data_IF_189653328214
#
_entry.id   IF_189653328214
#
_cell.length_a   1.000
_cell.length_b   1.000
_cell.length_c   1.000
_cell.angle_alpha   90.00
_cell.angle_beta   90.00
_cell.angle_gamma   90.00
#
_symmetry.space_group_name_H-M   'P 1'
#
loop_
_entity.id
_entity.type
_entity.pdbx_description
1 polymer ?
#
# COMPACT_ATOMS: atom_id res chain seq x y z
N UNK A 1 13.71 20.36 12.49
CA UNK A 1 12.78 20.05 13.35
C UNK A 1 11.59 21.05 13.25
N UNK A 2 10.42 19.99 12.85
CA UNK A 2 9.21 20.95 12.87
C UNK A 2 8.28 20.36 13.86
N UNK A 3 8.08 22.10 14.64
CA UNK A 3 6.94 22.14 15.70
C UNK A 3 6.34 21.19 16.21
N UNK A 4 5.60 20.95 14.87
CA UNK A 4 4.48 19.24 14.79
C UNK A 4 4.72 18.04 15.40
N UNK A 5 5.83 18.14 14.24
CA UNK A 5 6.67 16.17 14.83
C UNK A 5 6.66 15.82 15.90
N UNK A 6 6.99 16.35 17.21
CA UNK A 6 6.99 15.84 18.33
C UNK A 6 5.68 15.19 18.55
N UNK A 7 4.62 16.05 18.32
CA UNK A 7 3.01 15.93 19.07
C UNK A 7 2.42 15.03 18.00
N UNK A 8 2.73 14.59 16.59
CA UNK A 8 2.48 13.51 15.63
C UNK A 8 3.46 12.15 16.25
N UNK A 9 4.24 12.29 16.22
CA UNK A 9 5.22 11.24 16.91
C UNK A 9 4.63 10.58 18.28
N UNK A 10 4.16 11.15 19.01
CA UNK A 10 3.95 11.00 20.74
C UNK A 10 1.75 10.45 20.13
N UNK A 11 1.67 10.55 19.08
CA UNK A 11 0.02 9.84 18.90
C UNK A 11 0.26 8.83 18.38
N UNK A 12 1.13 8.25 17.01
CA UNK A 12 1.71 7.36 17.02
C UNK A 12 1.98 6.34 17.99
N UNK A 13 2.64 6.77 18.92
CA UNK A 13 3.05 5.66 20.23
C UNK A 13 1.83 5.29 20.48
N UNK A 14 0.68 5.85 20.72
CA UNK A 14 -0.43 5.46 21.24
C UNK A 14 -1.02 4.50 20.34
N UNK A 15 -1.01 4.79 18.62
CA UNK A 15 -1.69 4.05 17.83
C UNK A 15 -0.79 2.71 17.78
N UNK A 16 0.52 2.78 17.56
CA UNK A 16 1.74 1.46 18.31
C UNK A 16 0.62 0.36 19.40
N UNK A 17 0.60 0.81 20.41
CA UNK A 17 -0.07 0.25 21.33
C UNK A 17 -1.25 -0.24 21.35
N UNK A 18 -2.06 0.22 20.58
CA UNK A 18 -3.75 -0.04 19.84
C UNK A 18 -3.32 -1.01 18.76
N UNK A 19 -2.43 -0.83 18.33
CA UNK A 19 -2.12 -2.03 17.05
C UNK A 19 -1.59 -3.43 17.39
N UNK A 20 -0.66 -3.15 18.59
CA UNK A 20 -0.05 -4.24 18.96
C UNK A 20 -1.32 -5.32 19.52
N UNK A 21 -2.33 -4.08 20.52
CA UNK A 21 -2.90 -5.24 21.73
C UNK A 21 -4.18 -6.10 20.41
N UNK A 22 -4.33 -4.71 19.41
CA UNK A 22 -5.20 -5.32 17.99
C UNK A 22 -4.83 -7.17 17.43
N UNK A 23 -3.53 -6.76 17.06
CA UNK A 23 -3.07 -7.62 16.47
C UNK A 23 -2.79 -9.29 17.01
N UNK A 24 -2.30 -9.15 18.58
CA UNK A 24 -2.76 -10.01 19.65
C UNK A 24 -3.52 -10.55 19.69
N UNK A 25 -4.80 -9.81 19.77
CA UNK A 25 -5.84 -10.25 20.03
C UNK A 25 -6.77 -10.83 18.32
N UNK A 26 -6.40 -10.86 17.53
CA UNK A 26 -6.94 -11.62 16.38
C UNK A 26 -6.13 -12.99 16.33
N UNK A 27 -7.07 -14.34 15.45
CA UNK A 27 -5.97 -15.34 15.58
C UNK A 27 -5.80 -15.14 14.26
N UNK A 28 -4.56 -15.82 13.64
CA UNK A 28 -4.03 -16.34 12.23
C UNK A 28 -4.90 -17.13 11.13
N UNK A 29 -4.86 -17.11 10.36
CA UNK A 29 -5.35 -18.42 9.54
C UNK A 29 -3.93 -19.90 9.53
N UNK A 30 -4.64 -20.55 9.89
CA UNK A 30 -3.82 -22.42 9.52
C UNK A 30 -3.14 -22.29 7.94
N UNK A 31 -2.34 -23.39 7.78
CA UNK A 31 -2.12 -23.21 6.74
C UNK A 31 -1.48 -22.91 5.46
N UNK A 32 -0.81 -21.74 6.38
CA UNK A 32 -0.06 -20.31 5.52
C UNK A 32 1.10 -21.01 6.07
N UNK A 33 2.37 -20.64 4.71
CA UNK A 33 3.81 -20.22 4.93
C UNK A 33 3.74 -18.86 4.87
N UNK A 34 5.22 -18.91 6.05
CA UNK A 34 5.25 -17.38 6.64
C UNK A 34 6.95 -17.70 6.43
N UNK A 35 7.46 -16.35 5.72
CA UNK A 35 8.95 -16.24 5.81
C UNK A 35 8.79 -14.72 6.22
N UNK A 36 9.64 -14.73 7.57
CA UNK A 36 10.03 -13.41 8.27
C UNK A 36 11.06 -12.40 7.83
N UNK A 37 11.37 -11.25 8.04
CA UNK A 37 12.44 -10.77 8.39
C UNK A 37 13.20 -10.90 7.28
N UNK A 38 12.81 -11.10 5.88
CA UNK A 38 13.88 -11.29 4.72
C UNK A 38 14.34 -9.67 4.30
N UNK A 39 15.71 -9.08 4.25
CA UNK A 39 16.33 -8.50 3.99
C UNK A 39 16.19 -8.16 2.57
N UNK A 40 15.83 -6.98 2.47
CA UNK A 40 15.83 -6.36 0.21
C UNK A 40 16.96 -5.13 0.64
N UNK A 41 17.38 -4.79 1.52
CA UNK A 41 18.99 -4.24 1.49
C UNK A 41 19.52 -4.98 2.97
N UNK A 42 20.45 -5.28 2.82
CA UNK A 42 21.45 -6.08 3.61
C UNK A 42 22.45 -5.00 4.31
N UNK A 43 21.82 -4.32 5.27
CA UNK A 43 22.67 -3.24 6.08
C UNK A 43 22.39 -2.85 7.61
N UNK A 44 21.43 -4.14 8.17
CA UNK A 44 20.81 -4.09 9.27
C UNK A 44 19.50 -3.39 9.79
N UNK A 45 19.26 -2.58 8.66
CA UNK A 45 17.97 -1.54 8.87
C UNK A 45 17.02 -2.30 8.80
N UNK A 46 16.06 -2.68 10.27
CA UNK A 46 14.75 -3.47 10.10
C UNK A 46 13.30 -2.42 9.44
N UNK A 47 13.48 -0.98 8.75
CA UNK A 47 12.74 -0.49 7.83
C UNK A 47 13.17 -1.29 6.15
N UNK A 48 13.96 -2.11 6.05
CA UNK A 48 14.66 -2.66 4.71
C UNK A 48 14.46 -4.01 4.93
N UNK A 49 13.34 -4.50 5.73
CA UNK A 49 13.10 -6.16 5.64
C UNK A 49 11.46 -6.16 5.05
N UNK A 50 10.90 -7.02 4.08
CA UNK A 50 9.81 -7.55 4.37
C UNK A 50 9.61 -9.43 4.47
N UNK A 51 8.07 -9.55 4.60
CA UNK A 51 7.26 -10.90 4.66
C UNK A 51 7.54 -11.35 3.24
N UNK A 52 7.09 -12.62 3.32
CA UNK A 52 6.59 -13.33 2.54
C UNK A 52 5.42 -14.23 2.93
N UNK A 53 4.46 -14.56 2.40
CA UNK A 53 2.94 -15.34 2.87
C UNK A 53 2.36 -16.12 1.84
N UNK A 54 1.66 -16.94 1.60
CA UNK A 54 1.52 -17.88 0.52
C UNK A 54 0.88 -19.43 1.59
N UNK A 55 -0.09 -19.97 0.63
CA UNK A 55 0.00 -21.20 1.07
C UNK A 55 0.58 -22.53 1.28
N UNK A 56 0.31 -23.53 2.56
CA UNK A 56 1.32 -23.91 2.27
C UNK A 56 1.16 -25.43 1.59
N UNK A 57 2.10 -26.59 0.82
CA UNK A 57 1.70 -27.24 0.24
C UNK A 57 1.72 -26.68 -1.21
N UNK A 58 2.06 -25.92 -1.84
CA UNK A 58 1.39 -24.70 -3.00
C UNK A 58 2.76 -25.53 -3.99
N UNK A 59 2.06 -26.10 -5.04
CA UNK A 59 2.94 -26.71 -6.29
C UNK A 59 3.07 -25.94 -7.65
N UNK A 60 1.89 -25.02 -7.51
CA UNK A 60 1.83 -24.10 -8.67
C UNK A 60 2.21 -22.67 -8.53
N UNK A 61 2.51 -21.86 -9.30
CA UNK A 61 2.97 -20.50 -9.38
C UNK A 61 1.61 -20.15 -9.28
N UNK A 62 1.60 -19.07 -7.72
CA UNK A 62 0.64 -18.02 -7.57
C UNK A 62 0.51 -16.40 -7.82
N UNK A 63 -0.33 -15.76 -8.15
CA UNK A 63 -0.11 -14.45 -8.43
C UNK A 63 0.07 -14.13 -7.24
N UNK A 64 0.81 -12.56 -7.43
CA UNK A 64 1.76 -12.03 -6.29
C UNK A 64 1.12 -10.70 -6.11
N UNK A 65 0.90 -10.28 -4.72
CA UNK A 65 0.56 -9.14 -4.35
C UNK A 65 1.48 -8.45 -3.65
N UNK A 66 2.08 -7.32 -4.27
CA UNK A 66 3.10 -6.72 -2.99
C UNK A 66 2.06 -5.30 -2.11
N UNK A 67 2.28 -5.86 -0.74
CA UNK A 67 1.28 -4.94 0.14
C UNK A 67 2.41 -3.71 0.29
N UNK A 68 1.96 -2.16 0.88
CA UNK A 68 2.23 -1.28 1.03
C UNK A 68 1.54 -0.60 2.44
N UNK A 69 2.27 -1.11 3.67
CA UNK A 69 1.35 -0.60 4.58
C UNK A 69 0.88 0.95 4.75
N UNK A 70 -0.19 1.62 5.53
CA UNK A 70 -0.70 2.86 5.88
C UNK A 70 0.25 3.11 7.16
N UNK A 71 0.15 4.58 7.54
CA UNK A 71 0.65 5.17 9.03
C UNK A 71 1.04 6.48 8.65
N UNK A 72 0.12 7.29 7.72
CA UNK A 72 0.35 8.90 7.40
C UNK A 72 1.78 9.15 7.12
N UNK A 73 2.54 7.91 5.88
CA UNK A 73 4.09 8.01 5.96
C UNK A 73 5.08 7.83 7.33
N UNK A 74 4.42 8.52 8.66
CA UNK A 74 5.77 8.42 9.53
C UNK A 74 5.32 7.48 10.65
N UNK A 75 4.44 6.32 10.46
CA UNK A 75 4.39 5.11 11.44
C UNK A 75 3.90 3.95 10.44
N UNK A 76 4.12 2.87 10.88
CA UNK A 76 3.74 2.13 10.47
C UNK A 76 4.67 1.08 10.36
N UNK A 77 4.59 -0.18 9.83
CA UNK A 77 5.77 -1.58 9.78
C UNK A 77 4.68 -2.80 9.43
N UNK A 78 5.05 -3.64 8.46
CA UNK A 78 4.49 -4.99 8.00
C UNK A 78 3.69 -5.19 8.83
N UNK A 79 3.83 -5.51 9.34
CA UNK A 79 3.43 -6.34 10.71
C UNK A 79 2.34 -5.74 11.20
N UNK A 80 1.60 -4.15 11.07
CA UNK A 80 0.10 -3.77 11.18
C UNK A 80 -0.98 -4.22 10.36
N UNK A 81 0.32 -4.38 8.93
CA UNK A 81 -0.81 -5.15 7.82
C UNK A 81 -1.12 -6.71 7.98
N UNK A 82 -0.05 -7.77 8.54
CA UNK A 82 0.25 -8.62 8.90
C UNK A 82 -1.39 -9.79 8.23
N UNK A 83 -2.31 -9.35 8.74
CA UNK A 83 -3.27 -10.13 8.97
C UNK A 83 -4.39 -9.98 7.57
N UNK A 84 -4.23 -8.60 7.30
CA UNK A 84 -4.78 -8.96 5.65
C UNK A 84 -3.74 -9.61 4.83
N UNK A 85 -2.65 -9.19 4.66
CA UNK A 85 -1.50 -10.38 4.26
C UNK A 85 -2.49 -11.74 3.91
N UNK A 86 -2.11 -12.18 5.13
CA UNK A 86 -2.89 -13.69 5.94
C UNK A 86 -4.06 -13.88 5.19
N UNK A 87 -5.18 -12.99 4.98
CA UNK A 87 -5.80 -13.06 4.00
C UNK A 87 -6.14 -13.15 3.07
N UNK A 88 -5.17 -12.50 2.34
CA UNK A 88 -5.04 -12.54 0.89
C UNK A 88 -4.52 -13.65 0.47
N UNK A 89 -3.48 -14.06 1.17
CA UNK A 89 -2.85 -15.30 1.12
C UNK A 89 -3.71 -16.50 0.84
N UNK A 90 -4.93 -16.51 2.06
CA UNK A 90 -6.09 -17.78 2.50
C UNK A 90 -6.55 -17.73 0.64
N UNK A 91 -6.50 -16.89 0.02
CA UNK A 91 -7.68 -16.39 -1.04
C UNK A 91 -6.61 -17.15 -2.69
N UNK A 92 -5.29 -17.56 -2.13
CA UNK A 92 -4.69 -18.32 -3.61
C UNK A 92 -3.32 -17.32 -3.67
N UNK A 93 -2.57 -16.24 -3.23
CA UNK A 93 -2.03 -15.53 -3.63
C UNK A 93 -0.45 -15.68 -2.64
N UNK A 94 0.45 -15.48 -3.34
CA UNK A 94 1.47 -14.82 -2.75
C UNK A 94 1.88 -13.69 -2.42
N UNK A 95 1.85 -12.93 -1.03
CA UNK A 95 1.46 -11.89 -0.68
C UNK A 95 2.75 -11.03 -0.20
N UNK A 96 3.97 -10.47 -0.64
CA UNK A 96 5.01 -10.11 -0.11
C UNK A 96 4.52 -8.68 0.92
N UNK A 97 4.53 -8.35 2.33
CA UNK A 97 4.83 -7.33 2.86
C UNK A 97 6.06 -6.66 3.02
N UNK A 98 6.03 -5.41 2.31
CA UNK A 98 7.18 -4.32 2.44
C UNK A 98 6.98 -3.41 3.44
N UNK A 99 8.20 -3.41 4.32
CA UNK A 99 8.63 -2.08 5.19
C UNK A 99 9.28 -1.23 4.48
N UNK A 100 9.27 0.03 5.04
CA UNK A 100 10.12 1.33 4.59
C UNK A 100 10.74 2.27 5.64
N UNK A 101 11.51 3.19 5.17
CA UNK A 101 11.88 3.71 6.53
C UNK A 101 10.49 4.62 6.37
N UNK A 102 10.54 5.18 7.69
CA UNK A 102 9.60 6.12 8.11
C UNK A 102 9.69 7.44 7.98
N UNK A 103 9.06 8.53 7.51
CA UNK A 103 9.21 10.15 7.28
C UNK A 103 9.65 10.55 8.69
N UNK A 104 10.38 11.85 8.64
CA UNK A 104 11.14 12.45 10.14
C UNK A 104 12.79 12.43 10.09
N UNK A 105 13.03 13.58 11.15
CA UNK A 105 14.51 13.55 11.36
C UNK A 105 15.40 14.06 9.83
N UNK A 106 16.03 12.95 9.25
CA UNK A 106 16.53 12.76 7.80
C UNK A 106 15.89 12.32 6.97
N UNK A 107 14.76 11.65 6.79
CA UNK A 107 14.48 10.85 6.61
C UNK A 107 12.76 11.77 5.83
N UNK A 108 12.70 11.16 3.99
CA UNK A 108 11.81 12.31 3.45
C UNK A 108 11.14 11.70 2.86
N UNK A 109 10.17 12.29 1.65
CA UNK A 109 9.44 11.38 0.49
C UNK A 109 10.46 10.94 -0.11
N UNK A 110 11.13 11.31 -0.81
CA UNK A 110 12.18 10.24 -1.68
C UNK A 110 13.23 9.56 -1.34
N UNK A 111 13.02 9.39 0.13
CA UNK A 111 13.61 7.95 0.71
C UNK A 111 12.68 6.92 0.45
N UNK A 112 11.87 7.41 1.47
CA UNK A 112 10.44 6.16 1.60
C UNK A 112 10.20 5.24 -0.29
N UNK A 113 10.38 6.26 -1.18
CA UNK A 113 10.06 5.63 -2.11
C UNK A 113 11.14 5.06 -2.81
N UNK A 114 12.52 5.55 -2.73
CA UNK A 114 13.58 4.58 -3.18
C UNK A 114 13.57 3.08 -2.34
N UNK A 115 12.87 3.41 -1.08
CA UNK A 115 13.32 1.84 -0.02
C UNK A 115 12.04 1.16 -0.79
N UNK A 116 10.52 1.56 -1.15
CA UNK A 116 9.85 1.15 -1.75
C UNK A 116 10.24 0.36 -3.53
N UNK A 117 10.88 0.69 -4.23
CA UNK A 117 11.76 0.47 -5.18
C UNK A 117 12.76 -0.54 -5.16
N UNK A 118 13.61 -0.28 -4.11
CA UNK A 118 14.28 -1.22 -3.69
C UNK A 118 14.31 -2.62 -3.76
N UNK A 119 12.54 -2.40 -2.71
CA UNK A 119 12.05 -4.21 -2.21
C UNK A 119 11.52 -4.20 -3.55
N UNK A 120 10.92 -3.34 -4.30
CA UNK A 120 10.30 -3.89 -5.83
C UNK A 120 11.46 -4.47 -6.67
N UNK A 121 12.63 -3.96 -7.07
CA UNK A 121 13.76 -4.75 -7.12
C UNK A 121 14.14 -6.22 -6.46
N UNK A 122 14.36 -6.30 -5.74
CA UNK A 122 14.26 -7.12 -4.56
C UNK A 122 13.50 -8.53 -4.98
N UNK A 123 12.56 -8.06 -4.99
CA UNK A 123 11.21 -8.81 -5.57
C UNK A 123 11.25 -9.98 -6.85
N UNK A 124 11.18 -8.60 -7.79
CA UNK A 124 11.34 -9.09 -9.63
C UNK A 124 12.92 -9.88 -9.55
N UNK A 125 13.55 -10.31 -8.48
CA UNK A 125 15.29 -10.80 -9.14
C UNK A 125 15.07 -11.45 -8.05
N UNK A 126 14.25 -11.95 -7.04
CA UNK A 126 14.58 -13.19 -6.25
C UNK A 126 13.16 -13.99 -6.05
N UNK A 127 11.56 -13.24 -6.33
CA UNK A 127 10.52 -14.08 -6.13
C UNK A 127 10.56 -15.43 -7.22
N UNK A 128 11.47 -15.30 -8.35
CA UNK A 128 11.63 -16.87 -8.78
C UNK A 128 12.05 -18.01 -8.11
N UNK A 129 12.44 -18.17 -6.70
CA UNK A 129 12.92 -18.85 -5.93
C UNK A 129 11.94 -19.21 -4.94
N UNK A 130 10.59 -18.65 -4.86
CA UNK A 130 9.11 -19.33 -4.82
C UNK A 130 8.03 -19.47 -5.89
N UNK A 131 7.18 -19.73 -4.95
CA UNK A 131 5.80 -20.37 -6.06
C UNK A 131 5.39 -18.74 -6.37
N UNK A 132 5.76 -18.11 -6.79
CA UNK A 132 5.50 -16.61 -7.73
C UNK A 132 5.42 -17.00 -9.21
N UNK A 133 4.07 -16.70 -9.84
CA UNK A 133 4.10 -15.88 -11.07
C UNK A 133 3.93 -14.19 -11.33
N UNK A 134 5.25 -14.18 -11.51
CA UNK A 134 5.86 -12.68 -11.83
C UNK A 134 4.97 -12.50 -13.34
N UNK A 135 4.39 -12.86 -13.93
CA UNK A 135 3.42 -12.26 -15.01
C UNK A 135 1.96 -11.94 -14.18
N UNK A 136 2.06 -11.86 -13.30
CA UNK A 136 0.48 -11.33 -12.82
C UNK A 136 0.82 -11.00 -11.41
N UNK A 137 1.51 -9.70 -11.56
CA UNK A 137 1.63 -9.04 -10.41
C UNK A 137 0.85 -8.02 -9.54
N UNK A 138 0.42 -8.06 -8.62
CA UNK A 138 -0.34 -6.85 -8.11
C UNK A 138 -0.08 -6.01 -6.96
N UNK A 139 -0.26 -4.76 -6.92
CA UNK A 139 -0.36 -4.06 -5.83
C UNK A 139 -1.26 -3.43 -4.50
N UNK A 140 -0.83 -3.83 -3.46
CA UNK A 140 -2.20 -3.05 -2.57
C UNK A 140 -1.18 -2.16 -1.56
N UNK A 141 -2.16 -1.37 -1.01
CA UNK A 141 -1.87 -0.18 0.06
C UNK A 141 -2.96 0.65 0.58
N UNK A 142 -2.83 0.41 1.76
CA UNK A 142 -3.79 1.25 2.45
C UNK A 142 -3.13 2.72 2.80
N UNK A 143 -4.48 3.77 3.33
CA UNK A 143 -4.27 5.08 3.47
C UNK A 143 -2.90 5.98 2.54
N UNK A 144 -1.61 5.98 3.59
CA UNK A 144 -0.41 6.27 3.05
C UNK A 144 -0.31 5.37 2.05
N UNK A 145 0.10 4.23 2.38
CA UNK A 145 0.19 3.08 1.49
C UNK A 145 -0.13 3.11 -0.20
N UNK A 146 -1.70 3.66 0.13
CA UNK A 146 -2.66 3.46 -1.01
C UNK A 146 -2.40 4.52 -1.85
N UNK A 147 -1.40 6.01 -0.93
CA UNK A 147 -0.96 7.71 -1.86
C UNK A 147 0.57 6.66 -2.84
N UNK A 148 0.94 6.14 -1.90
CA UNK A 148 2.37 5.19 -2.49
C UNK A 148 2.21 4.26 -3.46
N UNK A 149 1.27 3.73 -3.28
CA UNK A 149 0.91 2.54 -4.73
C UNK A 149 0.38 3.66 -6.05
N UNK A 150 -0.67 4.63 -5.76
CA UNK A 150 -0.49 5.36 -7.14
C UNK A 150 0.98 6.18 -7.46
N UNK A 151 1.89 6.90 -6.42
CA UNK A 151 2.82 6.91 -7.02
C UNK A 151 4.12 6.54 -7.33
N UNK A 152 4.20 4.79 -6.65
CA UNK A 152 5.62 3.79 -7.23
C UNK A 152 4.56 3.44 -9.05
N UNK A 153 3.11 3.42 -9.02
CA UNK A 153 3.13 3.30 -10.22
C UNK A 153 3.00 4.11 -11.38
N UNK A 154 3.38 5.53 -10.99
CA UNK A 154 3.67 6.75 -12.01
C UNK A 154 4.88 6.17 -12.02
N UNK A 155 5.61 6.48 -10.98
CA UNK A 155 7.31 6.45 -11.10
C UNK A 155 7.59 5.37 -12.55
N UNK A 156 7.18 4.00 -12.00
CA UNK A 156 7.45 2.88 -12.54
C UNK A 156 7.57 2.97 -14.20
N UNK A 157 6.15 3.40 -14.72
CA UNK A 157 5.83 3.83 -15.93
C UNK A 157 6.31 5.13 -16.78
N UNK A 158 7.45 6.14 -15.40
CA UNK A 158 7.43 7.55 -16.41
C UNK A 158 9.56 7.70 -16.12
N UNK A 159 10.16 7.62 -17.37
CA UNK A 159 11.77 7.72 -17.04
C UNK A 159 11.85 9.24 -15.96
N UNK A 160 11.15 9.76 -16.59
CA UNK A 160 11.39 11.09 -16.11
C UNK A 160 11.71 11.66 -14.21
N UNK A 161 10.04 10.38 -14.17
CA UNK A 161 9.53 10.41 -12.92
C UNK A 161 10.58 9.28 -12.15
N UNK A 162 11.02 8.39 -12.92
CA UNK A 162 12.40 7.75 -11.82
C UNK A 162 13.86 8.49 -11.66
N UNK A 163 13.99 9.10 -12.78
CA UNK A 163 14.69 10.18 -12.76
C UNK A 163 15.08 11.14 -11.07
N UNK A 164 13.88 11.49 -11.50
CA UNK A 164 13.87 12.69 -10.47
C UNK A 164 13.71 12.52 -8.99
N UNK A 165 13.74 10.67 -8.50
CA UNK A 165 13.91 10.00 -7.67
C UNK A 165 15.12 8.86 -7.28
N UNK A 166 15.75 9.61 -8.51
CA UNK A 166 17.09 8.44 -8.67
C UNK A 166 16.91 6.88 -8.62
N UNK A 167 15.72 6.49 -8.88
CA UNK A 167 15.30 4.89 -9.46
C UNK A 167 15.54 4.49 -10.63
N UNK A 168 15.44 3.05 -11.04
CA UNK A 168 15.13 2.59 -12.37
C UNK A 168 13.74 2.09 -12.24
N UNK A 169 12.96 1.36 -13.45
CA UNK A 169 11.74 0.34 -13.55
C UNK A 169 12.26 -0.67 -12.52
N UNK A 170 11.41 -1.40 -12.06
CA UNK A 170 11.71 -2.16 -10.89
C UNK A 170 11.77 -3.44 -11.48
N UNK A 171 11.34 -4.01 -12.41
CA UNK A 171 11.31 -5.34 -13.35
C UNK A 171 10.09 -5.83 -12.46
N UNK A 172 8.65 -5.00 -12.58
CA UNK A 172 7.55 -5.57 -11.90
C UNK A 172 6.25 -4.73 -12.74
N UNK A 173 5.65 -5.46 -13.01
CA UNK A 173 4.65 -4.56 -14.62
C UNK A 173 3.80 -5.31 -13.49
N UNK A 174 3.02 -4.32 -12.82
CA UNK A 174 1.67 -4.26 -12.18
C UNK A 174 0.30 -4.17 -12.74
N UNK A 175 -0.40 -5.69 -12.88
CA UNK A 175 -1.73 -5.58 -13.31
C UNK A 175 -2.60 -4.83 -13.03
N UNK A 176 -3.04 -5.12 -11.66
CA UNK A 176 -3.67 -4.06 -11.23
C UNK A 176 -3.13 -3.19 -9.73
N UNK A 177 -4.17 -2.42 -9.44
CA UNK A 177 -3.81 -1.92 -7.65
C UNK A 177 -5.05 -1.97 -6.64
N UNK A 178 -4.92 -2.21 -5.36
CA UNK A 178 -6.02 -2.38 -4.40
C UNK A 178 -5.38 -1.04 -3.47
N UNK A 179 -6.09 0.12 -4.18
CA UNK A 179 -5.94 1.57 -2.92
C UNK A 179 -6.78 1.20 -2.25
N UNK A 180 -6.49 0.85 -0.93
CA UNK A 180 -7.87 0.93 0.56
C UNK A 180 -7.68 2.48 1.15
N UNK A 181 -8.95 3.04 0.99
CA UNK A 181 -9.21 4.39 1.61
C UNK A 181 -7.73 5.05 1.63
N UNK A 182 -7.69 5.31 0.28
CA UNK A 182 -6.32 5.87 -0.07
C UNK A 182 -6.16 7.53 0.36
N UNK A 183 -5.00 7.61 0.61
CA UNK A 183 -4.43 9.15 0.97
C UNK A 183 -4.23 9.74 -1.10
N UNK A 184 -5.33 10.87 -0.64
CA UNK A 184 -4.90 11.72 -2.83
C UNK A 184 -4.09 12.71 -2.99
N UNK A 185 -4.53 13.52 -1.96
CA UNK A 185 -4.07 15.05 -2.28
C UNK A 185 -3.77 15.66 -0.86
N UNK A 186 -2.44 15.56 -0.55
CA UNK A 186 -1.62 16.00 0.63
C UNK A 186 -1.66 17.48 0.59
N UNK A 187 -1.66 18.65 -0.57
CA UNK A 187 -1.76 19.56 -0.52
C UNK A 187 -3.11 20.63 -0.83
N UNK A 188 -4.08 20.01 -0.61
CA UNK A 188 -5.61 20.25 -0.36
C UNK A 188 -5.65 20.88 0.75
N UNK A 189 -6.43 22.10 1.31
CA UNK A 189 -6.42 22.79 2.14
C UNK A 189 -6.89 22.28 3.32
N UNK A 190 -6.80 21.00 3.98
CA UNK A 190 -7.13 20.15 4.97
C UNK A 190 -5.91 20.18 6.18
N UNK A 191 -6.23 20.67 7.00
CA UNK A 191 -4.98 20.57 8.03
C UNK A 191 -4.63 19.34 8.31
N UNK A 192 -4.92 18.22 9.00
CA UNK A 192 -5.09 16.87 8.60
C UNK A 192 -3.58 16.21 8.10
N UNK A 193 -3.63 17.01 6.71
CA UNK A 193 -3.08 16.02 5.23
C UNK A 193 -2.17 17.57 5.60
N UNK A 194 -1.75 18.57 5.44
CA UNK A 194 -1.00 19.76 5.14
C UNK A 194 0.25 19.70 6.28
N UNK A 195 -0.31 18.99 7.60
CA UNK A 195 0.74 19.17 8.83
C UNK A 195 1.99 17.90 8.32
N UNK A 196 1.65 17.18 7.76
CA UNK A 196 2.76 16.32 6.91
C UNK A 196 3.74 16.78 6.24
N UNK A 197 3.15 17.45 5.17
CA UNK A 197 4.24 18.51 4.14
C UNK A 197 5.35 19.08 4.64
N UNK A 198 5.76 19.35 5.81
CA UNK A 198 6.73 19.79 5.54
C UNK A 198 7.76 18.77 6.44
N UNK A 199 7.38 17.88 6.70
CA UNK A 199 8.10 16.57 7.48
C UNK A 199 8.21 15.40 6.41
N UNK A 200 7.74 15.84 5.23
CA UNK A 200 7.79 14.73 4.12
C UNK A 200 9.01 15.27 3.03
N UNK A 201 8.59 16.81 2.91
CA UNK A 201 9.58 17.39 2.38
C UNK A 201 10.52 18.41 2.73
N UNK A 202 10.57 18.55 3.94
CA UNK A 202 11.79 19.23 4.54
C UNK A 202 11.32 20.92 4.53
N UNK A 203 12.60 21.52 4.88
CA UNK A 203 12.33 22.66 4.90
C UNK A 203 12.31 23.70 3.75
N UNK A 204 12.64 23.13 2.31
CA UNK A 204 12.17 23.67 1.18
C UNK A 204 10.67 23.02 0.42
N UNK A 205 10.25 22.47 1.76
CA UNK A 205 8.79 22.05 1.25
C UNK A 205 7.74 22.70 0.18
N UNK A 206 7.96 23.98 0.20
CA UNK A 206 7.22 24.57 -1.02
C UNK A 206 7.74 24.59 -2.67
N UNK A 207 9.16 24.56 -2.43
CA UNK A 207 9.72 24.46 -3.83
C UNK A 207 10.05 22.92 -4.40
N UNK A 208 10.30 21.88 -3.45
CA UNK A 208 10.77 20.63 -3.71
C UNK A 208 10.06 20.22 -5.04
N UNK A 209 10.89 19.58 -5.53
CA UNK A 209 10.72 18.85 -6.90
C UNK A 209 9.75 17.88 -6.73
N UNK A 210 9.85 17.21 -5.73
CA UNK A 210 8.66 15.95 -4.75
C UNK A 210 7.27 16.75 -4.48
N UNK A 211 7.06 17.74 -4.40
CA UNK A 211 5.80 18.46 -3.77
C UNK A 211 4.68 18.44 -4.91
N UNK A 212 4.97 17.71 -6.27
CA UNK A 212 3.58 17.72 -7.16
C UNK A 212 3.52 16.03 -7.10
N UNK A 213 4.52 15.05 -6.25
CA UNK A 213 4.19 13.99 -6.06
C UNK A 213 3.24 13.27 -4.61
N UNK A 214 3.13 14.84 -4.14
CA UNK A 214 1.61 14.69 -3.56
C UNK A 214 0.34 14.77 -3.47
N UNK A 215 0.09 15.05 -4.81
CA UNK A 215 -1.09 14.98 -5.55
C UNK A 215 -1.26 14.11 -6.55
N UNK A 216 -1.86 13.09 -6.46
CA UNK A 216 -1.87 12.33 -7.94
C UNK A 216 -2.90 12.73 -8.70
N UNK A 217 -3.16 13.86 -8.94
CA UNK A 217 -3.73 14.47 -9.93
C UNK A 217 -3.01 15.36 -10.65
N UNK A 218 -1.81 15.04 -10.43
CA UNK A 218 -0.70 15.97 -10.67
C UNK A 218 0.12 14.79 -11.66
N UNK A 219 0.39 13.60 -11.18
CA UNK A 219 0.78 12.24 -11.51
C UNK A 219 0.09 11.27 -12.37
N UNK A 220 -1.65 11.11 -12.63
CA UNK A 220 -1.51 10.44 -12.86
C UNK A 220 -2.54 10.46 -14.74
N UNK A 221 -1.79 9.06 -14.81
CA UNK A 221 -2.36 9.41 -16.46
C UNK A 221 -2.89 8.15 -17.18
N UNK A 222 -3.53 8.14 -18.57
CA UNK A 222 -4.02 6.57 -18.85
C UNK A 222 -3.28 5.66 -18.73
N UNK A 223 -2.01 5.85 -18.72
CA UNK A 223 -1.26 4.45 -18.60
C UNK A 223 -1.42 3.30 -17.67
N UNK A 224 -2.30 4.17 -16.23
CA UNK A 224 -2.20 3.61 -14.84
C UNK A 224 -3.10 2.27 -15.14
N UNK A 225 -2.87 0.81 -14.58
CA UNK A 225 -3.53 -0.10 -14.16
C UNK A 225 -4.62 0.03 -13.89
N UNK A 226 -5.76 -1.08 -14.15
CA UNK A 226 -6.96 -0.89 -13.24
C UNK A 226 -7.04 -0.91 -12.14
N UNK A 227 -7.65 -0.12 -11.04
CA UNK A 227 -7.90 -0.21 -9.84
C UNK A 227 -9.04 -0.49 -9.21
N UNK A 228 -8.63 -1.33 -7.93
CA UNK A 228 -9.92 -1.14 -7.02
C UNK A 228 -9.66 -0.03 -5.89
N UNK A 229 -10.89 0.76 -5.64
CA UNK A 229 -10.48 1.41 -4.53
C UNK A 229 -11.76 1.13 -3.70
N UNK A 230 -11.65 1.15 -1.98
CA UNK A 230 -12.57 1.23 -1.51
C UNK A 230 -12.78 2.25 -0.42
N UNK A 231 -13.91 2.48 0.36
CA UNK A 231 -13.99 3.72 1.44
C UNK A 231 -15.23 3.08 2.20
N UNK A 232 -15.54 4.02 3.01
CA UNK A 232 -16.50 3.20 4.37
C UNK A 232 -17.36 4.21 5.05
N UNK A 233 -17.83 4.83 5.15
CA UNK A 233 -19.04 5.65 6.08
C UNK A 233 -18.55 6.15 6.79
N UNK A 234 -17.53 5.85 7.66
CA UNK A 234 -17.03 6.18 8.87
C UNK A 234 -15.10 6.53 8.30
N UNK A 235 -14.95 7.04 7.22
CA UNK A 235 -13.81 7.14 6.50
C UNK A 235 -13.44 8.39 6.79
N UNK A 236 -12.59 9.17 7.47
CA UNK A 236 -11.94 10.19 6.84
C UNK A 236 -11.27 10.65 5.93
N UNK A 237 -11.08 9.96 5.05
CA UNK A 237 -10.60 9.97 3.72
C UNK A 237 -11.28 10.17 2.79
N UNK A 238 -12.60 9.33 3.31
CA UNK A 238 -13.75 8.94 1.93
C UNK A 238 -13.36 10.01 0.73
N UNK A 239 -13.85 11.66 1.10
CA UNK A 239 -13.31 12.69 0.14
C UNK A 239 -12.51 12.53 -0.72
N UNK A 240 -10.97 11.89 -0.51
CA UNK A 240 -10.10 11.72 -1.21
C UNK A 240 -10.61 10.58 -2.12
N UNK A 241 -11.20 9.56 -1.66
CA UNK A 241 -11.41 8.25 -2.36
C UNK A 241 -12.01 8.89 -3.71
N UNK A 242 -13.24 9.44 -3.47
CA UNK A 242 -13.95 10.12 -4.60
C UNK A 242 -13.37 11.05 -5.62
N UNK A 243 -12.09 11.48 -4.85
CA UNK A 243 -11.34 12.50 -5.68
C UNK A 243 -10.47 11.04 -6.78
N UNK A 244 -10.04 10.60 -6.44
CA UNK A 244 -9.52 9.59 -6.95
C UNK A 244 -10.55 9.20 -8.14
N UNK A 245 -11.46 8.21 -7.81
CA UNK A 245 -12.34 8.27 -8.51
C UNK A 245 -12.32 9.26 -9.47
N UNK A 246 -12.82 10.02 -9.26
CA UNK A 246 -13.02 11.52 -10.65
C UNK A 246 -11.89 11.74 -11.46
N UNK A 247 -10.27 11.17 -10.59
CA UNK A 247 -9.24 11.45 -11.75
C UNK A 247 -9.25 10.20 -12.58
N UNK A 248 -10.00 9.04 -12.03
CA UNK A 248 -9.95 7.68 -13.29
C UNK A 248 -10.92 8.12 -14.29
N UNK A 249 -12.10 8.71 -13.59
CA UNK A 249 -13.29 8.92 -15.01
C UNK A 249 -12.81 9.94 -15.58
N UNK A 250 -11.45 10.99 -15.37
CA UNK A 250 -11.26 11.74 -16.46
C UNK A 250 -10.16 11.16 -17.10
N UNK A 251 -9.16 10.20 -17.00
CA UNK A 251 -8.70 9.61 -17.51
C UNK A 251 -8.76 8.45 -17.96
N UNK A 252 -10.05 8.18 -18.22
CA UNK A 252 -10.39 6.43 -18.74
C UNK A 252 -9.54 5.31 -18.18
N UNK A 253 -9.23 5.47 -16.81
CA UNK A 253 -8.76 4.57 -16.32
C UNK A 253 -9.91 3.06 -15.68
N UNK A 254 -9.73 1.79 -15.77
CA UNK A 254 -10.38 1.11 -15.18
C UNK A 254 -10.39 1.09 -14.16
N UNK A 255 -11.92 1.17 -13.38
CA UNK A 255 -11.54 0.94 -11.68
C UNK A 255 -12.63 0.20 -11.50
N UNK A 256 -12.95 -1.25 -10.19
CA UNK A 256 -13.75 -0.57 -9.30
C UNK A 256 -13.73 -0.08 -8.05
N UNK A 257 -14.92 0.97 -7.76
CA UNK A 257 -14.98 0.98 -6.65
C UNK A 257 -16.33 0.91 -5.37
N UNK A 258 -15.73 0.34 -4.61
CA UNK A 258 -16.75 0.52 -3.27
C UNK A 258 -16.92 1.48 -1.86
N UNK A 259 -17.89 2.59 -1.83
CA UNK A 259 -18.33 2.84 -0.68
C UNK A 259 -19.05 2.10 0.38
N UNK A 260 -18.49 1.59 1.22
CA UNK A 260 -19.16 0.49 2.08
C UNK A 260 -19.97 1.01 3.11
N UNK A 261 -21.32 0.69 3.16
CA UNK A 261 -22.28 1.92 3.92
C UNK A 261 -23.09 1.10 5.07
N UNK A 262 -22.22 -0.62 4.93
CA UNK A 262 -22.57 -1.46 5.97
C UNK A 262 -22.24 -1.28 7.66
N UNK A 263 -22.72 -1.83 8.47
CA UNK A 263 -22.56 -1.32 9.92
C UNK A 263 -22.41 -2.58 10.78
N UNK A 264 -21.38 -2.25 11.42
CA UNK A 264 -20.41 -3.76 11.96
C UNK A 264 -20.95 -3.20 13.47
N UNK A 265 -21.68 -4.51 14.08
CA UNK A 265 -21.81 -3.98 15.27
C UNK A 265 -23.19 -2.62 15.47
N UNK A 266 -23.96 -2.02 14.72
CA UNK A 266 -24.55 -0.96 14.84
C UNK A 266 -23.62 0.20 14.82
N UNK A 267 -22.08 0.09 14.29
CA UNK A 267 -21.27 1.19 14.22
C UNK A 267 -20.72 1.63 12.74
N UNK A 268 -20.61 2.66 12.65
CA UNK A 268 -20.36 2.83 11.26
C UNK A 268 -18.54 2.12 10.83
N UNK A 269 -18.51 1.56 9.41
CA UNK A 269 -17.21 1.11 9.43
C UNK A 269 -16.42 2.29 8.80
N UNK A 270 -14.81 1.91 9.73
CA UNK A 270 -13.52 3.17 9.88
C UNK A 270 -12.94 3.24 8.77
N UNK A 271 -11.99 4.26 8.81
CA UNK A 271 -11.04 4.02 8.38
C UNK A 271 -10.34 2.51 7.93
N UNK A 272 -9.53 2.11 6.42
CA UNK A 272 -8.74 1.29 6.37
C UNK A 272 -9.41 -0.17 7.16
N UNK A 273 -10.85 -0.34 7.70
CA UNK A 273 -11.25 -1.13 8.13
C UNK A 273 -11.04 -2.74 7.82
N UNK A 274 -11.39 -3.16 6.77
CA UNK A 274 -10.83 -4.20 6.27
C UNK A 274 -9.18 -4.81 6.60
N UNK A 275 -8.05 -4.15 6.43
CA UNK A 275 -6.90 -4.35 6.77
C UNK A 275 -6.62 -4.55 8.61
N UNK A 276 -7.55 -3.56 9.13
CA UNK A 276 -7.77 -3.29 11.03
C UNK A 276 -8.21 -4.36 11.67
N UNK A 277 -9.52 -5.33 10.62
CA UNK A 277 -10.18 -6.39 11.28
C UNK A 277 -10.76 -7.13 10.11
N UNK A 278 -9.45 -7.76 9.20
CA UNK A 278 -9.94 -8.44 7.70
C UNK A 278 -10.56 -9.98 7.94
N UNK A 279 -10.97 -10.56 9.74
CA UNK A 279 -11.36 -11.50 9.61
C UNK A 279 -12.82 -10.98 10.62
N UNK A 280 -13.63 -9.57 10.22
CA UNK A 280 -14.68 -9.46 10.39
C UNK A 280 -15.36 -9.89 9.12
N UNK A 281 -16.54 -10.25 8.83
CA UNK A 281 -17.41 -10.06 7.97
C UNK A 281 -17.58 -9.09 6.73
N UNK A 282 -17.86 -7.43 7.02
CA UNK A 282 -16.92 -6.69 5.98
C UNK A 282 -15.63 -6.80 5.77
N UNK A 283 -14.75 -7.03 6.49
CA UNK A 283 -13.45 -7.13 6.13
C UNK A 283 -13.32 -8.27 5.29
N UNK A 284 -13.80 -9.60 5.38
CA UNK A 284 -13.71 -10.48 4.62
C UNK A 284 -14.50 -10.16 3.17
N UNK A 285 -15.45 -9.47 3.19
CA UNK A 285 -16.00 -9.17 1.97
C UNK A 285 -15.05 -8.29 1.34
N UNK A 286 -14.96 -7.05 1.49
CA UNK A 286 -13.93 -6.33 0.95
C UNK A 286 -13.02 -6.81 0.40
N UNK A 287 -12.29 -7.97 1.21
CA UNK A 287 -10.89 -8.36 1.04
C UNK A 287 -11.25 -9.34 0.06
N UNK A 288 -12.13 -9.98 -0.25
CA UNK A 288 -12.70 -10.84 -0.81
C UNK A 288 -12.77 -10.27 -2.55
N UNK A 289 -13.73 -9.34 -2.43
CA UNK A 289 -13.51 -8.27 -3.71
C UNK A 289 -12.34 -7.69 -3.84
N UNK A 290 -11.21 -7.51 -3.49
CA UNK A 290 -9.57 -6.93 -3.71
C UNK A 290 -8.92 -8.47 -4.43
N UNK A 291 -9.38 -9.64 -3.82
CA UNK A 291 -8.78 -10.97 -4.49
C UNK A 291 -9.75 -11.44 -6.06
N UNK A 292 -11.12 -11.26 -5.72
CA UNK A 292 -11.90 -11.35 -6.83
C UNK A 292 -11.82 -10.09 -7.94
N UNK A 293 -10.84 -8.80 -7.68
CA UNK A 293 -10.41 -7.96 -8.88
C UNK A 293 -9.44 -8.70 -9.45
N UNK A 294 -8.30 -8.79 -8.71
CA UNK A 294 -7.04 -9.52 -8.95
C UNK A 294 -7.33 -10.37 -9.77
N UNK A 295 -7.81 -11.58 -9.11
CA UNK A 295 -8.14 -12.69 -10.54
C UNK A 295 -8.77 -12.09 -11.93
N UNK A 296 -9.42 -11.53 -11.95
CA UNK A 296 -10.24 -10.94 -12.96
C UNK A 296 -9.19 -10.48 -13.70
N UNK A 297 -8.05 -10.06 -13.50
CA UNK A 297 -6.94 -9.21 -14.01
C UNK A 297 -6.11 -10.74 -14.68
N UNK A 298 -6.03 -11.84 -14.34
CA UNK A 298 -4.94 -13.03 -14.55
C UNK A 298 -4.95 -13.00 -15.83
N UNK A 299 -4.09 -12.74 -17.07
CA UNK A 299 -4.12 -13.35 -18.50
C UNK A 299 -4.10 -14.74 -18.40
N UNK A 300 -5.15 -15.54 -18.89
CA UNK A 300 -4.99 -16.75 -19.08
C UNK A 300 -4.02 -17.02 -19.65
N UNK A 301 -2.98 -18.42 -19.47
CA UNK A 301 -1.88 -19.23 -19.90
C UNK A 301 -2.45 -19.06 -21.44
N UNK A 302 -1.95 -18.72 -22.32
CA UNK A 302 -2.13 -18.70 -23.63
C UNK A 302 -1.50 -20.10 -24.05
N UNK A 303 -2.78 -21.07 -23.96
CA UNK A 303 -2.31 -22.08 -24.63
C UNK A 303 -1.22 -22.19 -25.70
N UNK A 304 -0.11 -23.02 -25.45
CA UNK A 304 0.82 -23.33 -26.44
C UNK A 304 0.73 -24.35 -27.07
#
# INVERSE_FOLDING_TARGET
MYIFEPILRANWKNTEKMDAKRIASQTEPEGLEKILDIPYINDGEKAHLLDIYYPQGTTEKLPVIVDIHGGGWMYGYKEINKNFCLKLAEKGFLVASINYRLAGGSIRFDDQISDIFSAFTWLGKNLKDYPADLNNVFLAGDSAGGHFSCVTVAVNLNEDMQKDFGVSYCGLDFKAVAAICPAVDLLSPNLVMNINVPVLLGNNHKTSKFRKYLDVSQIVSADFPPFYVNTASGDFLKKQCYKLKGLFDKHNIEYKFHDFQEKENGKNLLHVFNVVNPFSPAGDMANTEIADFFKSKIKAKSRA
#
